data_IF_823390278690
#
_entry.id   IF_823390278690
#
_cell.length_a   1.000
_cell.length_b   1.000
_cell.length_c   1.000
_cell.angle_alpha   90.00
_cell.angle_beta   90.00
_cell.angle_gamma   90.00
#
_symmetry.space_group_name_H-M   'P 1'
#
loop_
_entity.id
_entity.type
_entity.pdbx_description
1 polymer ?
#
# COMPACT_ATOMS: atom_id res chain seq x y z
N UNK A 1 -24.62 -26.34 4.28
CA UNK A 1 -23.54 -25.28 4.00
C UNK A 1 -23.41 -24.17 4.71
N UNK A 2 -22.26 -24.38 5.61
CA UNK A 2 -21.97 -22.66 6.39
C UNK A 2 -20.73 -22.49 5.90
N UNK A 3 -20.32 -21.47 5.11
CA UNK A 3 -19.51 -20.70 4.48
C UNK A 3 -19.28 -20.04 5.80
N UNK A 4 -18.03 -20.43 6.99
CA UNK A 4 -17.65 -19.49 8.08
C UNK A 4 -16.41 -18.72 7.48
N UNK A 5 -17.14 -17.26 7.33
CA UNK A 5 -17.00 -16.62 7.20
C UNK A 5 -15.51 -16.02 7.52
N UNK A 6 -14.84 -15.81 6.33
CA UNK A 6 -12.96 -15.67 6.01
C UNK A 6 -12.36 -14.39 6.67
N UNK A 7 -12.11 -14.84 7.63
CA UNK A 7 -11.00 -13.78 8.66
C UNK A 7 -9.87 -13.29 8.18
N UNK A 8 -10.31 -11.81 7.61
CA UNK A 8 -9.26 -10.70 7.27
C UNK A 8 -8.50 -10.08 8.59
N UNK A 9 -8.66 -10.88 9.68
CA UNK A 9 -8.29 -10.48 11.25
C UNK A 9 -6.89 -11.00 11.75
N UNK A 10 -5.85 -10.49 11.20
CA UNK A 10 -4.56 -9.88 11.71
C UNK A 10 -4.10 -8.38 11.82
N UNK A 11 -4.31 -8.14 10.47
CA UNK A 11 -4.02 -6.84 10.38
C UNK A 11 -4.69 -6.00 9.24
N UNK A 12 -5.46 -6.68 8.17
CA UNK A 12 -6.45 -6.00 7.41
C UNK A 12 -7.93 -5.37 8.21
N UNK A 13 -8.15 -4.02 7.64
CA UNK A 13 -9.59 -3.83 8.66
C UNK A 13 -10.65 -3.74 7.74
N UNK A 14 -12.22 -4.50 8.07
CA UNK A 14 -13.21 -3.52 7.33
C UNK A 14 -13.42 -2.69 7.85
N UNK A 15 -14.04 -1.63 6.23
CA UNK A 15 -14.03 -0.11 6.32
C UNK A 15 -15.50 0.29 7.00
N UNK A 16 -16.46 -0.91 6.53
CA UNK A 16 -18.14 -1.28 7.42
C UNK A 16 -18.64 -2.42 7.08
N UNK A 17 -19.70 -3.00 7.61
CA UNK A 17 -20.16 -4.03 7.10
C UNK A 17 -20.88 -3.92 6.22
N UNK A 18 -19.82 -4.84 4.98
CA UNK A 18 -20.75 -4.70 3.53
C UNK A 18 -19.95 -4.07 2.76
N UNK A 19 -19.23 -3.29 2.88
CA UNK A 19 -18.53 -1.75 1.93
C UNK A 19 -17.46 -2.25 1.51
N UNK A 20 -16.37 -3.34 2.20
CA UNK A 20 -15.44 -3.93 1.65
C UNK A 20 -14.09 -3.81 2.62
N UNK A 21 -12.92 -3.75 2.35
CA UNK A 21 -11.32 -3.81 3.14
C UNK A 21 -10.57 -2.97 3.13
N UNK A 22 -10.38 -2.14 4.27
CA UNK A 22 -10.00 -1.43 4.18
C UNK A 22 -7.71 -1.44 4.12
N UNK A 23 -7.26 -0.40 3.54
CA UNK A 23 -5.98 -0.80 3.34
C UNK A 23 -5.08 0.64 3.40
N UNK A 24 -3.89 0.92 3.43
CA UNK A 24 -2.95 1.50 3.45
C UNK A 24 -2.02 1.79 2.52
N UNK A 25 -1.98 2.57 2.00
CA UNK A 25 -0.99 2.79 1.15
C UNK A 25 0.36 4.30 0.92
N UNK A 26 1.23 4.02 0.55
CA UNK A 26 2.40 5.34 0.07
C UNK A 26 2.20 6.24 -1.00
N UNK A 27 2.23 7.12 -1.05
CA UNK A 27 2.13 7.86 -2.50
C UNK A 27 3.21 8.66 -2.32
N UNK A 28 4.28 8.81 -3.37
CA UNK A 28 5.59 9.79 -3.83
C UNK A 28 4.88 11.15 -4.19
N UNK A 29 5.47 12.27 -4.64
CA UNK A 29 5.12 13.34 -4.82
C UNK A 29 5.02 12.48 -6.30
N UNK A 30 3.91 13.78 -7.17
CA UNK A 30 4.07 13.93 -8.11
C UNK A 30 4.93 14.71 -9.12
N UNK A 31 6.12 13.76 -9.96
CA UNK A 31 7.00 14.78 -10.78
C UNK A 31 6.84 14.42 -12.46
N UNK A 32 7.17 15.63 -13.20
CA UNK A 32 6.99 15.41 -14.21
C UNK A 32 7.88 14.99 -15.28
N UNK A 33 6.94 13.87 -15.95
CA UNK A 33 7.65 12.98 -16.87
C UNK A 33 7.17 13.19 -18.31
N UNK A 34 7.51 14.01 -19.13
CA UNK A 34 6.94 14.23 -20.70
C UNK A 34 5.97 14.79 -20.55
N UNK A 35 6.13 15.79 -19.73
CA UNK A 35 4.56 16.77 -19.14
C UNK A 35 3.16 15.97 -18.55
N UNK A 36 3.60 14.70 -18.06
CA UNK A 36 2.88 14.58 -17.20
C UNK A 36 2.98 14.33 -15.72
N UNK A 37 2.02 14.45 -15.12
CA UNK A 37 2.48 14.01 -13.96
C UNK A 37 2.59 12.81 -13.23
N UNK A 38 3.39 12.02 -12.68
CA UNK A 38 3.62 10.67 -12.30
C UNK A 38 4.11 10.65 -11.12
N UNK A 39 2.80 9.81 -10.27
CA UNK A 39 3.72 9.64 -8.96
C UNK A 39 3.56 8.39 -8.88
N UNK A 40 4.08 7.39 -7.96
CA UNK A 40 4.71 5.97 -7.83
C UNK A 40 3.59 5.58 -6.25
N UNK A 41 2.78 5.29 -6.41
CA UNK A 41 1.95 4.29 -5.15
C UNK A 41 2.49 2.87 -4.62
N UNK A 42 3.13 3.04 -3.65
CA UNK A 42 3.35 1.39 -3.04
C UNK A 42 2.12 0.56 -1.84
N UNK A 43 1.90 -0.09 -2.45
CA UNK A 43 0.06 -0.24 -1.88
C UNK A 43 0.22 -2.24 -1.71
N UNK A 44 -0.51 -3.28 -1.45
CA UNK A 44 -1.25 -2.59 0.20
C UNK A 44 -0.40 -2.66 1.52
N UNK A 45 -0.91 -1.77 2.31
CA UNK A 45 -0.28 -2.12 3.50
C UNK A 45 -1.24 -2.35 4.46
N UNK A 46 -1.19 -3.23 5.27
CA UNK A 46 -2.55 -3.42 6.62
C UNK A 46 -2.84 -2.32 7.33
N UNK A 47 -1.60 -1.62 8.00
CA UNK A 47 -1.92 -0.65 8.67
C UNK A 47 -1.24 0.93 8.86
N UNK A 48 -1.86 1.55 9.36
CA UNK A 48 -1.57 2.77 9.10
C UNK A 48 0.16 3.11 9.49
N UNK A 49 0.38 2.79 10.42
CA UNK A 49 1.49 2.51 11.14
C UNK A 49 2.68 2.05 10.35
N UNK A 50 2.52 1.15 9.65
CA UNK A 50 3.64 -0.02 8.71
C UNK A 50 3.78 1.24 7.83
N UNK A 51 2.45 2.27 6.76
CA UNK A 51 2.58 2.41 6.01
C UNK A 51 3.52 3.57 6.36
N UNK A 52 2.99 4.48 7.25
CA UNK A 52 3.76 6.01 7.82
C UNK A 52 5.40 5.84 8.00
N UNK A 53 5.84 4.62 8.45
CA UNK A 53 7.00 4.12 9.13
C UNK A 53 7.26 3.89 7.34
N UNK A 54 7.07 3.50 6.79
CA UNK A 54 8.06 3.32 4.87
C UNK A 54 7.85 4.75 4.50
N UNK A 55 6.89 5.47 4.84
CA UNK A 55 6.74 7.49 4.23
C UNK A 55 7.81 8.03 4.88
N UNK A 56 7.99 7.83 6.37
CA UNK A 56 9.13 8.47 6.79
C UNK A 56 10.37 7.70 6.49
N UNK A 57 10.96 6.45 6.06
CA UNK A 57 12.01 6.22 6.14
C UNK A 57 12.67 6.70 4.38
N UNK A 58 11.19 6.52 3.66
CA UNK A 58 11.60 7.50 2.14
C UNK A 58 11.88 9.16 2.54
N UNK A 59 11.49 9.40 3.17
CA UNK A 59 11.39 10.86 3.15
C UNK A 59 12.88 11.40 4.41
N UNK A 60 13.53 10.48 5.03
CA UNK A 60 14.59 10.62 5.27
C UNK A 60 16.04 10.74 4.60
N UNK A 61 15.39 9.33 3.99
CA UNK A 61 16.63 9.15 2.48
C UNK A 61 16.94 9.60 1.04
N UNK A 62 15.96 10.31 0.85
CA UNK A 62 15.25 11.38 -0.39
C UNK A 62 14.66 12.55 0.61
N UNK A 63 15.30 13.75 1.15
CA UNK A 63 14.72 14.80 1.91
C UNK A 63 14.70 15.82 0.35
N UNK A 64 13.15 15.96 0.63
CA UNK A 64 12.33 16.95 0.20
C UNK A 64 11.45 15.98 -1.01
N UNK A 65 11.11 14.45 -1.19
CA UNK A 65 9.95 14.28 -1.54
C UNK A 65 8.67 14.09 -1.15
N UNK A 66 8.66 14.47 0.20
CA UNK A 66 7.36 14.59 0.84
C UNK A 66 6.45 13.52 0.49
N UNK A 67 6.83 12.29 0.12
CA UNK A 67 5.93 10.99 0.54
C UNK A 67 4.76 10.89 1.61
N UNK A 68 3.36 10.81 1.51
CA UNK A 68 2.46 10.80 2.19
C UNK A 68 1.95 9.22 2.51
N UNK A 69 1.26 9.19 3.27
CA UNK A 69 0.74 7.91 3.63
C UNK A 69 -1.16 8.80 3.04
N UNK A 70 -1.97 7.59 2.42
CA UNK A 70 -3.29 7.60 2.61
C UNK A 70 -3.41 5.90 2.29
N UNK A 71 -5.14 6.38 2.64
CA UNK A 71 -5.69 4.85 3.33
C UNK A 71 -6.63 4.97 1.73
N UNK A 72 -7.35 3.27 1.26
CA UNK A 72 -8.29 3.18 0.42
C UNK A 72 -8.99 1.94 0.75
N UNK A 73 -9.73 1.43 -0.06
CA UNK A 73 -10.73 -0.09 0.08
C UNK A 73 -10.76 -0.16 -0.81
N UNK A 74 -10.70 -2.18 -0.85
CA UNK A 74 -10.85 -3.22 -1.75
C UNK A 74 -12.39 -3.64 -1.92
N UNK A 75 -13.10 -3.59 -2.87
CA UNK A 75 -14.11 -3.63 -3.17
C UNK A 75 -14.50 -5.38 -2.85
N UNK A 76 -15.43 -5.59 -2.06
CA UNK A 76 -15.62 -6.94 -2.09
C UNK A 76 -15.22 -8.42 -2.26
N UNK A 77 -15.41 -8.40 -3.96
CA UNK A 77 -15.26 -9.60 -4.59
C UNK A 77 -13.77 -9.44 -4.56
N UNK A 78 -12.54 -8.25 -4.66
CA UNK A 78 -11.34 -8.79 -4.81
C UNK A 78 -10.73 -8.85 -3.32
N UNK A 79 -11.22 -8.76 -2.34
CA UNK A 79 -10.66 -8.83 -1.21
C UNK A 79 -10.22 -10.23 -0.55
N UNK A 80 -9.77 -11.25 -1.31
CA UNK A 80 -9.30 -12.40 -0.49
C UNK A 80 -8.15 -12.00 0.29
N UNK A 81 -7.89 -12.76 1.35
CA UNK A 81 -6.83 -12.63 2.23
C UNK A 81 -5.74 -13.45 1.59
N UNK A 82 -5.46 -14.29 1.04
CA UNK A 82 -4.47 -14.81 0.00
C UNK A 82 -3.89 -13.73 -1.19
N UNK A 83 -4.97 -13.09 -1.38
CA UNK A 83 -4.48 -11.90 -2.67
C UNK A 83 -3.95 -10.82 -2.03
N UNK A 84 -4.69 -10.16 -0.76
CA UNK A 84 -3.94 -9.35 0.23
C UNK A 84 -2.99 -9.38 0.69
N UNK A 85 -2.50 -10.45 1.01
CA UNK A 85 -1.39 -11.01 1.75
C UNK A 85 -0.60 -11.16 0.66
N UNK A 86 -0.50 -11.33 -0.39
CA UNK A 86 0.57 -11.70 -1.69
C UNK A 86 0.44 -10.29 -2.12
N UNK A 87 -0.36 -9.24 -2.27
CA UNK A 87 -0.11 -7.88 -1.90
C UNK A 87 0.62 -7.28 -1.36
N UNK A 88 0.50 -7.17 0.10
CA UNK A 88 1.46 -6.71 1.27
C UNK A 88 3.02 -7.11 1.12
N UNK A 89 3.35 -8.34 0.78
CA UNK A 89 4.67 -9.03 0.72
C UNK A 89 5.35 -8.13 -0.83
N UNK A 90 4.42 -7.69 -1.59
CA UNK A 90 4.92 -7.07 -2.71
C UNK A 90 5.25 -5.86 -2.57
N UNK A 91 4.00 -5.32 -1.83
CA UNK A 91 4.47 -3.80 -1.27
C UNK A 91 5.67 -3.81 -0.54
N UNK A 92 5.72 -4.39 0.42
CA UNK A 92 7.26 -4.17 1.27
C UNK A 92 8.10 -4.76 0.76
N UNK A 93 8.44 -5.36 -0.51
CA UNK A 93 9.46 -5.45 -1.81
C UNK A 93 9.41 -4.51 -2.39
N UNK A 94 8.60 -3.57 -2.74
CA UNK A 94 8.65 -2.66 -3.89
C UNK A 94 8.83 -1.18 -3.30
N UNK A 95 8.55 -1.30 -1.63
CA UNK A 95 9.42 -0.56 -0.58
C UNK A 95 10.87 -0.36 -0.97
N UNK A 96 11.05 -1.79 -0.43
CA UNK A 96 12.35 -2.01 -0.28
C UNK A 96 14.01 -1.75 -1.36
N UNK A 97 12.94 -2.05 -2.29
CA UNK A 97 13.39 -1.36 -3.30
C UNK A 97 13.73 -0.34 -3.83
N UNK A 98 12.74 0.74 -3.32
CA UNK A 98 12.82 2.24 -3.44
C UNK A 98 13.53 2.35 -1.95
N UNK A 99 13.70 1.84 -1.25
CA UNK A 99 14.46 2.76 -0.02
C UNK A 99 16.18 1.84 -0.42
N UNK A 100 16.16 0.90 -1.40
CA UNK A 100 17.62 0.89 -1.77
C UNK A 100 18.06 1.50 -2.66
N UNK A 101 17.00 1.99 -3.94
CA UNK A 101 17.36 3.10 -5.22
C UNK A 101 17.72 1.85 -5.70
N UNK A 102 16.64 0.79 -5.79
CA UNK A 102 17.08 -0.31 -6.79
C UNK A 102 15.41 0.30 -7.84
N UNK A 103 15.44 1.45 -8.88
CA UNK A 103 14.97 1.80 -9.53
C UNK A 103 14.14 0.22 -10.19
N UNK A 104 12.87 0.23 -10.35
CA UNK A 104 12.16 -0.96 -11.21
C UNK A 104 13.33 -0.99 -12.41
N UNK A 105 13.62 -1.81 -12.77
CA UNK A 105 13.80 -2.47 -14.28
C UNK A 105 12.75 -2.44 -14.92
N UNK A 106 12.76 -1.33 -16.35
CA UNK A 106 12.04 -1.02 -17.26
C UNK A 106 11.31 -2.44 -17.80
#
# INVERSE_FOLDING_TARGET
>A
MNARGFDVGANFQRALPGDGILFWFISTPAVQVNGLAVAQMVAPFPTEAEAQRGASLLNERYPGNNCWVGRGEYEPRYATTDRLMRGAQRARADLAGLLAGIERRA
#
